data_IF_063102764755
#
_entry.id   IF_063102764755
#
_cell.length_a   1.000
_cell.length_b   1.000
_cell.length_c   1.000
_cell.angle_alpha   90.00
_cell.angle_beta   90.00
_cell.angle_gamma   90.00
#
_symmetry.space_group_name_H-M   'P 1'
#
loop_
_entity.id
_entity.type
_entity.pdbx_description
1 polymer ?
#
# COMPACT_ATOMS: atom_id res chain seq x y z
N UNK A 1 6.80 9.04 -2.65
CA UNK A 1 5.95 10.13 -3.59
C UNK A 1 4.42 10.10 -3.34
N UNK A 2 4.05 11.03 -2.28
CA UNK A 2 2.91 11.11 -2.44
C UNK A 2 2.25 12.33 -3.22
N UNK A 3 1.45 11.98 -4.10
CA UNK A 3 0.84 12.57 -5.18
C UNK A 3 -0.76 12.91 -4.24
N UNK A 4 -0.64 13.87 -3.40
CA UNK A 4 -1.63 14.96 -3.46
C UNK A 4 -2.08 15.64 -4.54
N UNK A 5 -3.23 15.01 -5.21
CA UNK A 5 -3.50 15.75 -5.73
C UNK A 5 -4.44 17.42 -5.62
N UNK A 6 -3.81 18.07 -5.52
CA UNK A 6 -4.89 19.48 -5.07
C UNK A 6 -5.32 19.89 -6.57
N UNK A 7 -6.86 19.18 -6.14
CA UNK A 7 -7.23 20.56 -7.16
C UNK A 7 -7.80 21.30 -7.02
N UNK A 8 -6.73 22.39 -8.02
CA UNK A 8 -7.01 23.86 -7.74
C UNK A 8 -8.43 24.06 -8.30
N UNK A 9 -9.30 25.04 -7.37
CA UNK A 9 -10.59 25.17 -7.61
C UNK A 9 -10.19 26.96 -7.72
N UNK A 10 -10.28 27.09 -9.37
CA UNK A 10 -10.67 28.35 -9.96
C UNK A 10 -11.14 28.66 -9.49
N UNK A 11 -11.64 30.20 -8.26
CA UNK A 11 -12.77 30.95 -8.29
C UNK A 11 -13.54 31.71 -9.51
N UNK A 12 -13.92 31.28 -10.22
CA UNK A 12 -14.96 32.18 -11.38
C UNK A 12 -16.13 32.47 -10.45
N UNK A 13 -16.41 34.11 -10.43
CA UNK A 13 -17.40 34.71 -10.18
C UNK A 13 -18.48 34.54 -11.20
N UNK A 14 -19.16 34.21 -11.28
CA UNK A 14 -20.67 34.65 -11.61
C UNK A 14 -21.72 33.81 -11.57
N UNK A 15 -22.76 34.41 -10.39
CA UNK A 15 -24.48 34.09 -10.93
C UNK A 15 -24.71 32.69 -10.15
N UNK A 16 -25.44 32.88 -8.78
CA UNK A 16 -26.33 32.02 -8.20
C UNK A 16 -26.37 30.40 -8.86
N UNK A 17 -26.04 29.66 -8.17
CA UNK A 17 -26.43 28.16 -8.23
C UNK A 17 -26.20 27.52 -6.99
N UNK A 18 -26.80 27.44 -5.97
CA UNK A 18 -26.67 26.74 -5.14
C UNK A 18 -26.27 25.17 -5.49
N UNK A 19 -24.80 25.53 -5.65
CA UNK A 19 -24.23 23.72 -5.84
C UNK A 19 -24.04 23.17 -4.74
N UNK A 20 -24.34 22.52 -4.38
CA UNK A 20 -24.65 21.58 -2.94
C UNK A 20 -23.39 20.98 -3.85
N UNK A 21 -22.37 21.40 -2.96
CA UNK A 21 -20.97 20.97 -3.21
C UNK A 21 -21.11 19.87 -1.75
N UNK A 22 -21.83 18.87 -2.57
CA UNK A 22 -21.28 17.10 -1.95
C UNK A 22 -20.16 17.09 -1.58
N UNK A 23 -19.72 17.85 -0.20
CA UNK A 23 -18.48 17.24 0.19
C UNK A 23 -18.82 15.73 0.40
N UNK A 24 -18.37 15.01 -0.79
CA UNK A 24 -18.38 13.79 -0.28
C UNK A 24 -17.05 13.57 0.79
N UNK A 25 -18.32 13.52 2.43
CA UNK A 25 -17.65 12.84 3.17
C UNK A 25 -17.30 11.80 2.78
N UNK A 26 -15.50 11.49 2.78
CA UNK A 26 -14.77 10.19 2.60
C UNK A 26 -15.83 9.60 4.48
N UNK A 27 -16.81 8.60 3.59
CA UNK A 27 -17.20 8.05 4.61
C UNK A 27 -16.54 7.12 5.45
N UNK A 28 -15.65 7.38 6.04
CA UNK A 28 -14.80 6.76 6.94
C UNK A 28 -15.40 5.25 7.22
N UNK A 29 -15.19 4.67 5.86
CA UNK A 29 -14.96 2.99 6.20
C UNK A 29 -14.17 2.94 7.01
N UNK A 30 -14.32 2.06 7.89
CA UNK A 30 -13.77 1.20 8.27
C UNK A 30 -11.96 0.53 8.42
N UNK A 31 -11.20 1.67 7.58
CA UNK A 31 -9.92 1.07 6.76
C UNK A 31 -9.59 -0.32 7.87
N UNK A 32 -8.90 -1.08 6.69
CA UNK A 32 -8.45 -2.02 7.09
C UNK A 32 -6.99 -2.55 6.92
N UNK A 33 -6.21 -2.18 8.23
CA UNK A 33 -4.44 -1.15 8.19
C UNK A 33 -3.95 -2.85 8.30
N UNK A 34 -2.72 -3.14 7.77
CA UNK A 34 -1.79 -4.15 7.71
C UNK A 34 -0.78 -3.58 7.56
N UNK A 35 0.32 -3.92 8.46
CA UNK A 35 1.72 -3.49 8.24
C UNK A 35 2.50 -4.52 8.51
N UNK A 36 3.88 -4.71 7.69
CA UNK A 36 4.45 -6.14 7.46
C UNK A 36 5.88 -6.06 7.46
N UNK A 37 6.53 -6.73 8.47
CA UNK A 37 8.24 -6.14 7.73
C UNK A 37 8.79 -7.47 7.60
N UNK A 38 9.87 -7.16 6.68
CA UNK A 38 10.37 -8.33 6.31
C UNK A 38 12.30 -8.06 6.47
N UNK A 39 12.40 -9.09 7.09
CA UNK A 39 14.04 -9.50 7.20
C UNK A 39 15.05 -9.86 5.96
N UNK A 40 15.71 -8.89 4.99
CA UNK A 40 16.25 -9.94 4.04
C UNK A 40 17.63 -10.31 4.30
N UNK A 41 18.39 -10.73 3.56
CA UNK A 41 19.44 -11.09 3.79
C UNK A 41 20.39 -10.26 3.17
N UNK A 42 21.50 -9.65 3.70
CA UNK A 42 22.50 -8.32 3.08
C UNK A 42 22.35 -9.06 1.76
N UNK A 43 22.82 -9.85 1.11
CA UNK A 43 22.77 -10.14 -0.47
C UNK A 43 21.66 -10.25 -1.14
N UNK A 44 20.69 -10.26 -0.95
CA UNK A 44 19.47 -10.45 -1.49
C UNK A 44 18.59 -9.16 -1.66
N UNK A 45 19.20 -7.82 -0.68
CA UNK A 45 18.83 -6.00 -0.31
C UNK A 45 17.75 -6.06 -2.15
N UNK A 46 19.20 -6.16 -3.24
CA UNK A 46 19.08 -5.16 -4.85
C UNK A 46 17.46 -6.63 -5.28
N UNK A 47 17.82 -7.50 -4.93
CA UNK A 47 16.57 -8.53 -5.35
C UNK A 47 14.90 -8.39 -4.51
N UNK A 48 15.11 -7.62 -3.80
CA UNK A 48 14.41 -7.20 -2.57
C UNK A 48 13.67 -6.12 -3.04
N UNK A 49 14.47 -4.86 -3.47
CA UNK A 49 13.90 -4.26 -4.30
C UNK A 49 12.96 -3.92 -5.54
N UNK A 50 13.68 -4.93 -6.61
CA UNK A 50 13.19 -5.91 -7.53
C UNK A 50 11.70 -5.88 -6.86
N UNK A 51 11.28 -6.93 -6.46
CA UNK A 51 10.16 -7.42 -5.25
C UNK A 51 9.01 -6.29 -5.05
N UNK A 52 9.74 -5.48 -4.78
CA UNK A 52 9.01 -3.85 -4.28
C UNK A 52 8.53 -3.36 -5.75
N UNK A 53 9.28 -3.21 -6.26
CA UNK A 53 9.03 -2.65 -7.80
C UNK A 53 7.97 -3.03 -8.85
N UNK A 54 8.28 -4.15 -8.59
CA UNK A 54 7.20 -5.33 -8.98
C UNK A 54 5.56 -5.63 -8.27
N UNK A 55 5.27 -6.04 -7.45
CA UNK A 55 4.30 -5.73 -6.77
C UNK A 55 3.78 -4.89 -6.82
N UNK A 56 4.55 -3.17 -6.55
CA UNK A 56 3.48 -2.10 -5.71
C UNK A 56 2.63 -1.54 -7.07
N UNK A 57 2.95 -1.15 -8.03
CA UNK A 57 2.41 -0.68 -9.38
C UNK A 57 0.68 -1.58 -9.44
N UNK A 58 0.79 -2.88 -9.67
CA UNK A 58 -0.49 -3.22 -9.87
C UNK A 58 -1.71 -3.41 -8.44
N UNK A 59 -0.59 -3.74 -6.97
CA UNK A 59 -1.12 -3.59 -5.64
C UNK A 59 -2.16 -2.04 -5.76
N UNK A 60 -1.19 -1.10 -6.78
CA UNK A 60 -1.98 0.22 -6.36
C UNK A 60 -3.32 0.63 -6.67
N UNK A 61 -3.20 -0.12 -7.75
CA UNK A 61 -4.55 -0.63 -8.87
C UNK A 61 -5.37 -1.17 -8.37
N UNK A 62 -5.73 -2.07 -7.31
CA UNK A 62 -6.32 -2.94 -6.95
C UNK A 62 -7.50 -2.05 -6.38
N UNK A 63 -8.60 -2.85 -6.32
CA UNK A 63 -10.10 -2.26 -5.71
C UNK A 63 -10.08 -1.93 -4.34
N UNK A 64 -10.19 -0.97 -3.58
CA UNK A 64 -10.28 -0.62 -2.09
C UNK A 64 -8.78 -0.64 -1.57
N UNK A 65 -7.18 -0.42 -2.72
CA UNK A 65 -6.48 -0.43 -1.88
C UNK A 65 -6.27 1.80 -1.86
N UNK A 66 -6.29 1.80 -0.99
CA UNK A 66 -6.28 3.37 -0.33
C UNK A 66 -4.74 3.51 -0.40
N UNK A 67 -4.00 2.62 0.42
CA UNK A 67 -2.13 3.47 1.06
C UNK A 67 -1.68 1.72 0.34
N UNK A 68 -0.80 1.90 -0.61
CA UNK A 68 0.60 0.76 -0.05
C UNK A 68 1.67 1.34 -0.49
N UNK A 69 2.75 0.96 0.80
CA UNK A 69 3.70 1.61 0.94
C UNK A 69 4.64 1.04 1.38
N UNK A 70 6.07 1.21 0.79
CA UNK A 70 7.70 0.53 1.23
C UNK A 70 8.03 1.30 1.43
N UNK A 71 8.98 0.83 2.85
CA UNK A 71 9.90 1.47 3.39
C UNK A 71 11.21 0.80 3.61
N UNK A 72 12.58 1.38 3.42
CA UNK A 72 13.34 0.64 3.93
C UNK A 72 14.24 1.10 4.99
N UNK A 73 14.41 0.58 6.21
CA UNK A 73 15.37 1.02 7.36
C UNK A 73 16.27 1.94 7.04
N UNK A 74 16.50 3.14 7.72
CA UNK A 74 17.40 4.43 7.57
C UNK A 74 18.75 3.50 8.13
N UNK A 75 18.41 2.81 9.05
CA UNK A 75 19.97 2.62 9.62
C UNK A 75 20.21 1.11 9.70
N UNK A 76 19.20 0.50 9.39
CA UNK A 76 19.52 -1.32 8.79
C UNK A 76 18.87 -1.15 7.69
N UNK A 77 19.51 -1.34 6.04
CA UNK A 77 19.08 -1.25 4.63
C UNK A 77 18.23 -2.84 4.33
N UNK A 78 18.92 -3.70 5.50
CA UNK A 78 17.87 -4.82 5.36
C UNK A 78 16.48 -5.45 5.43
N UNK A 79 15.75 -4.20 6.33
CA UNK A 79 14.92 -3.99 7.06
C UNK A 79 13.92 -3.55 6.16
N UNK A 80 12.77 -4.03 5.43
CA UNK A 80 11.41 -3.25 5.10
C UNK A 80 10.30 -3.51 5.39
N UNK A 81 9.34 -2.42 5.55
CA UNK A 81 8.23 -2.39 6.05
C UNK A 81 7.10 -2.15 5.16
N UNK A 82 6.31 -3.06 4.86
CA UNK A 82 5.21 -2.59 3.73
C UNK A 82 3.92 -1.79 5.40
N UNK A 83 3.37 -1.04 4.56
CA UNK A 83 2.35 -0.42 5.03
C UNK A 83 1.39 -0.76 4.11
N UNK A 84 -0.31 -0.86 4.70
CA UNK A 84 -1.25 -0.95 3.80
C UNK A 84 -2.39 -0.51 3.94
N UNK A 85 -3.14 0.54 3.56
CA UNK A 85 -4.58 0.58 4.35
C UNK A 85 -5.65 0.28 2.84
N UNK A 86 -6.28 -0.54 3.27
CA UNK A 86 -7.57 -1.02 2.78
C UNK A 86 -9.06 -0.50 2.81
N UNK A 87 -10.03 0.13 2.29
CA UNK A 87 -11.14 -0.17 2.36
C UNK A 87 -11.74 -0.80 3.37
N UNK A 88 -11.74 -2.31 3.10
CA UNK A 88 -12.08 -3.37 4.25
C UNK A 88 -11.57 -4.41 3.86
N UNK A 89 -12.15 -5.65 5.04
CA UNK A 89 -10.54 -6.77 5.07
C UNK A 89 -11.23 -7.87 3.95
N UNK A 90 -12.20 -7.86 2.88
CA UNK A 90 -12.68 -8.50 1.93
C UNK A 90 -11.60 -7.67 0.38
N UNK A 91 -11.55 -6.79 0.72
CA UNK A 91 -10.23 -5.97 -0.17
C UNK A 91 -8.88 -6.79 -0.35
N UNK A 92 -8.59 -6.23 0.94
CA UNK A 92 -6.86 -7.09 1.99
C UNK A 92 -7.64 -8.50 1.33
N UNK A 93 -8.17 -9.45 1.53
CA UNK A 93 -8.04 -10.80 1.05
C UNK A 93 -8.25 -10.93 -0.24
N UNK A 94 -8.71 -9.89 -1.02
CA UNK A 94 -8.79 -10.06 -2.43
C UNK A 94 -7.21 -9.96 -2.94
N UNK A 95 -6.51 -9.25 -2.33
CA UNK A 95 -5.08 -8.60 -2.80
C UNK A 95 -4.45 -9.81 -2.29
N UNK A 96 -4.19 -10.67 -1.43
CA UNK A 96 -3.34 -11.44 -1.08
C UNK A 96 -3.47 -12.90 -2.15
N UNK A 97 -4.53 -12.53 -2.43
CA UNK A 97 -5.27 -14.22 -3.38
C UNK A 97 -4.62 -13.50 -4.63
N UNK A 98 -3.87 -12.47 -5.39
CA UNK A 98 -3.86 -11.95 -6.66
C UNK A 98 -2.05 -12.94 -7.11
N UNK A 99 -2.30 -12.95 -8.76
CA UNK A 99 -1.20 -13.24 -9.07
C UNK A 99 0.13 -12.75 -8.97
N UNK A 100 0.16 -11.15 -8.97
CA UNK A 100 1.59 -10.68 -8.55
C UNK A 100 1.74 -10.94 -6.88
N UNK A 101 0.90 -10.88 -5.64
CA UNK A 101 1.13 -11.09 -4.48
C UNK A 101 2.14 -12.51 -4.64
N UNK A 102 1.07 -13.79 -5.41
CA UNK A 102 1.19 -15.04 -5.16
C UNK A 102 2.70 -15.08 -5.76
N UNK A 103 3.24 -14.70 -7.24
CA UNK A 103 4.35 -14.39 -7.80
C UNK A 103 5.51 -14.00 -6.46
N UNK A 104 5.14 -12.74 -5.88
CA UNK A 104 6.23 -12.04 -5.13
C UNK A 104 6.32 -13.14 -4.05
N UNK A 105 5.52 -13.60 -3.23
CA UNK A 105 5.67 -14.44 -2.25
C UNK A 105 6.62 -16.09 -3.02
N UNK A 106 6.01 -16.43 -3.63
CA UNK A 106 6.65 -17.61 -4.26
C UNK A 106 8.29 -17.38 -5.00
N UNK A 107 8.88 -15.96 -5.44
CA UNK A 107 9.98 -15.55 -5.39
C UNK A 107 10.68 -15.29 -3.88
N UNK A 108 10.04 -14.79 -3.31
CA UNK A 108 10.99 -14.08 -1.67
C UNK A 108 11.33 -15.84 -1.13
N UNK A 109 10.42 -17.03 -1.32
CA UNK A 109 10.44 -18.28 -1.09
C UNK A 109 11.77 -19.03 -1.65
N UNK A 110 11.38 -19.01 -2.92
CA UNK A 110 12.29 -19.46 -3.87
C UNK A 110 13.95 -19.46 -4.01
N UNK A 111 14.03 -18.02 -3.79
CA UNK A 111 15.20 -17.33 -3.68
C UNK A 111 15.77 -17.21 -2.59
N UNK A 112 15.57 -17.77 -1.19
CA UNK A 112 15.44 -17.38 -0.01
C UNK A 112 16.37 -16.01 0.81
N UNK A 113 15.20 -15.09 0.04
CA UNK A 113 15.46 -13.87 0.25
C UNK A 113 15.30 -13.35 1.89
N UNK A 114 14.86 -13.36 2.42
CA UNK A 114 14.31 -13.54 3.62
C UNK A 114 15.71 -14.12 4.84
N UNK A 115 15.70 -13.59 5.68
CA UNK A 115 16.55 -14.05 7.27
C UNK A 115 15.42 -15.30 8.02
N UNK A 116 13.99 -14.46 8.04
CA UNK A 116 12.89 -15.21 8.83
C UNK A 116 11.79 -14.83 8.15
N UNK A 117 10.88 -15.15 8.39
CA UNK A 117 9.48 -15.69 8.03
C UNK A 117 8.93 -13.69 8.09
N UNK A 118 8.04 -13.32 7.24
CA UNK A 118 7.52 -11.62 7.40
C UNK A 118 6.97 -11.71 8.20
N UNK A 119 7.05 -11.14 9.06
CA UNK A 119 5.54 -10.64 10.44
C UNK A 119 4.55 -9.42 9.61
N UNK A 120 3.77 -10.02 10.60
CA UNK A 120 2.30 -9.21 9.96
C UNK A 120 1.73 -8.46 10.82
N UNK A 121 0.69 -7.66 11.00
CA UNK A 121 -0.05 -6.95 12.06
C UNK A 121 -1.15 -6.14 11.33
N UNK A 122 -2.55 -6.89 11.99
CA UNK A 122 -3.63 -6.13 11.16
C UNK A 122 -3.88 -5.19 12.32
N UNK A 123 -5.27 -3.90 11.91
CA UNK A 123 -5.62 -3.05 12.89
C UNK A 123 -6.73 -2.52 12.21
N UNK A 124 -7.80 -1.89 13.10
CA UNK A 124 -8.74 -0.97 12.47
C UNK A 124 -8.40 0.04 12.63
N UNK A 125 -8.59 1.06 11.65
CA UNK A 125 -8.91 2.44 11.76
C UNK A 125 -10.05 2.82 13.50
N UNK A 126 -9.32 3.61 14.12
CA UNK A 126 -10.28 4.53 15.23
C UNK A 126 -10.81 5.27 15.10
#
# INVERSE_FOLDING_TARGET
MIRCRFLSCELRRTGCAFSLCVSVELMAFPAYIVAADFHARPEAIEAMKQVVAEVTAPSLDEEGCQIYHWSQGADDPTLFLLYMEWRDKPCFEAHIATPHVKHAEDRLKREKMLIEPAREWHFHRL
#
